data_IF_786750479925
#
_entry.id   IF_786750479925
#
_cell.length_a   1.000
_cell.length_b   1.000
_cell.length_c   1.000
_cell.angle_alpha   90.00
_cell.angle_beta   90.00
_cell.angle_gamma   90.00
#
_symmetry.space_group_name_H-M   'P 1'
#
loop_
_entity.id
_entity.type
_entity.pdbx_description
1 polymer ?
#
# COMPACT_ATOMS: atom_id res chain seq x y z
N UNK A 1 -11.12 -14.54 -14.49
CA UNK A 1 -10.28 -14.38 -15.42
C UNK A 1 -8.83 -14.07 -14.79
N UNK A 2 -7.65 -15.36 -14.77
CA UNK A 2 -6.22 -15.33 -14.34
C UNK A 2 -5.66 -14.36 -15.27
N UNK A 3 -4.75 -13.17 -15.26
CA UNK A 3 -4.01 -12.90 -15.92
C UNK A 3 -2.80 -14.01 -16.03
N UNK A 4 -1.86 -14.05 -17.12
CA UNK A 4 -0.60 -14.59 -16.80
C UNK A 4 0.06 -13.65 -16.78
N UNK A 5 1.87 -14.00 -16.15
CA UNK A 5 2.97 -13.61 -16.23
C UNK A 5 3.47 -12.35 -16.76
N UNK A 6 3.05 -12.70 -18.42
CA UNK A 6 3.67 -12.28 -19.46
C UNK A 6 2.62 -10.81 -19.41
N UNK A 7 1.27 -11.38 -19.42
CA UNK A 7 0.11 -10.32 -19.04
C UNK A 7 0.72 -8.92 -18.30
N UNK A 8 0.46 -9.32 -17.07
CA UNK A 8 1.31 -8.47 -16.15
C UNK A 8 2.73 -7.90 -16.11
N UNK A 9 3.80 -8.24 -16.58
CA UNK A 9 5.07 -8.16 -17.07
C UNK A 9 4.71 -6.76 -18.12
N UNK A 10 3.86 -6.72 -18.89
CA UNK A 10 3.45 -6.07 -19.79
C UNK A 10 2.42 -4.75 -19.40
N UNK A 11 2.03 -4.84 -18.71
CA UNK A 11 0.99 -4.09 -17.84
C UNK A 11 2.05 -3.15 -16.93
N UNK A 12 2.69 -3.72 -15.44
CA UNK A 12 4.04 -2.82 -15.38
C UNK A 12 4.61 -2.22 -16.35
N UNK A 13 5.34 -2.90 -17.48
CA UNK A 13 6.38 -2.28 -18.39
C UNK A 13 5.78 -1.08 -18.53
N UNK A 14 4.32 -0.58 -19.36
CA UNK A 14 3.33 0.04 -19.82
C UNK A 14 3.15 1.24 -18.49
N UNK A 15 3.00 0.93 -17.02
CA UNK A 15 2.87 1.99 -16.25
C UNK A 15 4.52 2.45 -15.64
N UNK A 16 5.45 1.55 -15.94
CA UNK A 16 6.20 2.29 -15.94
C UNK A 16 7.37 3.27 -16.79
N UNK A 17 7.16 3.23 -17.53
CA UNK A 17 7.74 4.11 -18.91
C UNK A 17 7.40 5.62 -18.70
N UNK A 18 6.35 5.62 -18.20
CA UNK A 18 6.17 7.37 -17.43
C UNK A 18 6.41 7.50 -15.75
N UNK A 19 6.75 8.67 -15.40
CA UNK A 19 7.00 9.41 -13.95
C UNK A 19 5.64 9.18 -13.56
N UNK A 20 4.70 9.74 -13.73
CA UNK A 20 3.35 9.40 -13.43
C UNK A 20 2.69 8.17 -13.58
N UNK A 21 2.73 6.98 -14.26
CA UNK A 21 2.46 5.91 -14.01
C UNK A 21 3.32 5.02 -13.37
N UNK A 22 4.76 5.31 -13.04
CA UNK A 22 5.57 4.94 -11.57
C UNK A 22 4.78 5.04 -10.52
N UNK A 23 4.42 6.27 -10.47
CA UNK A 23 4.15 7.16 -8.75
C UNK A 23 2.73 6.21 -9.00
N UNK A 24 1.97 6.13 -9.47
CA UNK A 24 0.72 5.94 -9.39
C UNK A 24 0.59 3.51 -9.27
N UNK A 25 1.59 2.82 -9.81
CA UNK A 25 1.89 1.86 -9.62
C UNK A 25 2.25 1.75 -8.25
N UNK A 26 3.59 2.59 -8.03
CA UNK A 26 3.87 2.01 -6.51
C UNK A 26 3.24 2.32 -5.25
N UNK A 27 1.99 3.74 -5.91
CA UNK A 27 1.86 3.72 -4.32
C UNK A 27 0.33 2.81 -4.66
N UNK A 28 -0.23 1.91 -5.09
CA UNK A 28 -0.61 1.19 -5.75
C UNK A 28 -0.40 -0.17 -4.58
N UNK A 29 0.52 -0.64 -5.75
CA UNK A 29 1.29 -1.69 -4.83
C UNK A 29 1.90 -1.81 -3.21
N UNK A 30 2.03 -0.21 -2.92
CA UNK A 30 2.46 0.27 -1.69
C UNK A 30 1.02 -0.19 -0.30
N UNK A 31 -0.13 0.66 -0.78
CA UNK A 31 -1.53 0.62 -0.29
C UNK A 31 -1.80 -0.90 -0.45
N UNK A 32 -2.15 -1.97 -1.49
CA UNK A 32 -1.95 -3.07 -1.15
C UNK A 32 -1.85 -4.00 0.19
N UNK A 33 -0.16 -3.91 -0.32
CA UNK A 33 1.09 -4.76 0.90
C UNK A 33 0.27 -3.95 2.49
N UNK A 34 -0.08 -2.46 2.25
CA UNK A 34 -0.38 -2.55 3.61
C UNK A 34 -1.62 -3.04 4.50
N UNK A 35 -2.40 -2.64 3.04
CA UNK A 35 -4.00 -3.46 3.51
C UNK A 35 -4.20 -4.61 3.78
N UNK A 36 -3.04 -5.63 3.28
CA UNK A 36 -2.90 -6.63 3.56
C UNK A 36 -2.34 -7.19 4.86
N UNK A 37 -1.19 -6.71 5.27
CA UNK A 37 -0.39 -6.73 6.46
C UNK A 37 -1.88 -6.28 7.67
N UNK A 38 -2.55 -5.33 7.66
CA UNK A 38 -3.61 -5.06 8.33
C UNK A 38 -4.81 -6.23 8.49
N UNK A 39 -4.84 -6.89 7.30
CA UNK A 39 -5.78 -7.78 7.10
C UNK A 39 -5.40 -9.22 8.16
N UNK A 40 -3.42 -9.56 8.16
CA UNK A 40 -3.26 -10.51 8.79
C UNK A 40 -3.10 -10.29 10.67
N UNK A 41 -2.50 -8.58 10.52
CA UNK A 41 -2.56 -8.53 12.07
C UNK A 41 -4.12 -8.88 12.71
N UNK A 42 -5.36 -8.26 12.00
CA UNK A 42 -7.00 -8.67 12.27
C UNK A 42 -7.23 -9.66 12.60
N UNK A 43 -6.36 -10.50 11.52
CA UNK A 43 -7.03 -12.31 11.72
C UNK A 43 -6.12 -12.86 13.02
N UNK A 44 -5.15 -12.16 13.25
CA UNK A 44 -4.31 -13.09 14.45
C UNK A 44 -4.85 -12.24 16.06
N UNK A 45 -5.31 -10.93 15.43
CA UNK A 45 -6.35 -10.03 16.89
C UNK A 45 -7.64 -10.21 16.87
N UNK A 46 -8.52 -11.44 17.33
CA UNK A 46 -10.31 -11.37 17.29
C UNK A 46 -11.04 -10.33 17.88
N UNK A 47 -10.44 -9.25 18.65
CA UNK A 47 -11.01 -8.49 18.76
C UNK A 47 -10.65 -6.95 18.03
N UNK A 48 -9.93 -7.28 17.45
CA UNK A 48 -9.62 -5.97 16.78
C UNK A 48 -10.70 -5.47 15.50
N UNK A 49 -10.34 -4.57 15.06
CA UNK A 49 -11.90 -3.97 13.96
C UNK A 49 -10.57 -2.83 13.18
N UNK A 50 -11.08 -2.80 11.82
CA UNK A 50 -10.58 -2.05 10.61
C UNK A 50 -11.32 -0.65 10.51
N UNK A 51 -10.83 0.29 10.86
CA UNK A 51 -11.29 1.57 10.66
C UNK A 51 -10.46 2.45 10.04
N UNK A 52 -11.07 2.40 9.14
CA UNK A 52 -10.90 3.56 7.84
C UNK A 52 -9.43 3.68 7.42
N UNK A 53 -8.66 4.69 6.73
CA UNK A 53 -7.34 4.87 6.41
C UNK A 53 -6.94 6.53 6.52
N UNK A 54 -5.71 6.54 6.97
CA UNK A 54 -4.90 8.11 6.99
C UNK A 54 -4.67 8.37 5.37
N UNK A 55 -4.62 9.20 4.86
CA UNK A 55 -4.22 9.73 4.28
C UNK A 55 -2.65 10.05 3.95
N UNK A 56 -1.89 9.94 3.61
CA UNK A 56 -0.29 10.33 3.92
C UNK A 56 0.66 10.65 2.45
N UNK A 57 1.48 11.77 2.04
CA UNK A 57 2.25 11.73 0.84
C UNK A 57 3.46 11.24 1.34
N UNK A 58 3.91 10.48 0.30
CA UNK A 58 5.59 9.84 1.06
C UNK A 58 6.46 10.90 0.12
N UNK A 59 7.37 11.49 0.37
CA UNK A 59 8.32 11.99 -0.70
C UNK A 59 9.56 10.81 -0.25
N UNK A 60 9.64 10.36 -1.64
CA UNK A 60 11.34 9.92 -1.99
C UNK A 60 11.85 10.18 -3.00
N UNK A 61 12.97 10.35 -3.42
CA UNK A 61 13.98 10.95 -4.67
C UNK A 61 13.38 11.17 -5.87
N UNK A 62 12.78 12.25 -5.28
CA UNK A 62 11.94 13.69 -6.16
C UNK A 62 10.51 12.83 -6.74
N UNK A 63 10.29 11.94 -6.19
CA UNK A 63 8.99 11.27 -6.10
C UNK A 63 7.70 11.61 -5.00
N UNK A 64 6.42 11.77 -5.25
CA UNK A 64 6.03 12.29 -4.15
C UNK A 64 4.76 10.90 -4.15
N UNK A 65 4.42 10.24 -3.34
CA UNK A 65 3.43 9.36 -3.31
C UNK A 65 2.30 9.47 -2.80
N UNK A 66 0.74 9.12 -2.81
CA UNK A 66 0.09 9.43 -1.77
C UNK A 66 -0.60 8.27 -1.77
N UNK A 67 -0.50 7.96 -0.01
CA UNK A 67 -1.00 6.68 0.53
C UNK A 67 -1.97 6.77 1.30
N UNK A 68 -2.52 5.60 1.28
CA UNK A 68 -3.64 5.49 2.27
C UNK A 68 -3.48 4.53 3.20
N UNK A 69 -2.77 4.83 4.35
CA UNK A 69 -2.32 4.25 5.46
C UNK A 69 -3.52 3.57 5.99
N UNK A 70 -3.70 2.34 6.66
CA UNK A 70 -4.50 1.17 7.42
C UNK A 70 -4.54 1.69 8.68
N UNK A 71 -5.39 1.93 9.20
CA UNK A 71 -5.90 1.95 10.84
C UNK A 71 -6.72 0.57 10.90
N UNK A 72 -5.72 0.25 12.49
CA UNK A 72 -7.01 -0.40 13.55
C UNK A 72 -7.65 0.29 14.39
N UNK A 73 -9.37 -0.23 14.98
CA UNK A 73 -9.99 0.47 15.66
C UNK A 73 -8.93 1.07 17.37
N UNK A 74 -8.39 0.53 17.85
CA UNK A 74 -7.47 0.36 18.55
C UNK A 74 -6.07 1.50 18.50
N UNK A 75 -5.41 1.73 17.44
CA UNK A 75 -4.25 1.91 17.34
C UNK A 75 -3.19 1.54 17.31
N UNK A 76 -3.13 -0.07 17.79
CA UNK A 76 -2.57 -1.26 17.50
C UNK A 76 -1.96 -0.98 16.63
N UNK A 77 -2.29 -1.19 15.51
CA UNK A 77 -1.94 -1.52 14.05
C UNK A 77 -0.89 -0.48 13.49
N UNK A 78 0.49 -0.90 12.95
CA UNK A 78 1.22 -0.17 12.22
C UNK A 78 1.94 -0.96 11.33
N UNK A 79 1.80 -0.46 9.63
CA UNK A 79 2.32 -1.51 8.34
C UNK A 79 4.07 -0.93 9.04
N UNK A 80 4.51 -2.23 8.65
CA UNK A 80 5.85 -2.03 8.08
C UNK A 80 6.31 -1.39 7.26
N UNK A 81 6.18 -1.49 6.09
CA UNK A 81 6.33 -0.65 4.83
C UNK A 81 6.19 1.26 5.13
N UNK A 82 5.25 0.92 6.72
CA UNK A 82 5.83 2.40 6.87
C UNK A 82 5.41 2.78 7.96
N UNK A 83 6.47 2.36 8.85
CA UNK A 83 7.07 2.43 10.41
C UNK A 83 7.39 4.09 10.46
N UNK A 84 6.42 5.25 11.02
CA UNK A 84 7.43 6.32 11.50
C UNK A 84 8.42 5.85 12.59
N UNK A 85 9.75 6.10 11.96
CA UNK A 85 10.55 5.94 13.00
C UNK A 85 10.56 8.17 13.59
N UNK A 86 9.67 8.30 14.54
CA UNK A 86 9.59 9.31 15.10
C UNK A 86 10.25 9.67 16.69
#
# INVERSE_FOLDING_TARGET
>A
MELTQGQISEIISNYTSSSEGFVTLQSLIMNSLMAHERELFVKANKNEQCNGFRPRRWYCKGYTFVLRIPRSRSGNFYPVLFRDYS
#
